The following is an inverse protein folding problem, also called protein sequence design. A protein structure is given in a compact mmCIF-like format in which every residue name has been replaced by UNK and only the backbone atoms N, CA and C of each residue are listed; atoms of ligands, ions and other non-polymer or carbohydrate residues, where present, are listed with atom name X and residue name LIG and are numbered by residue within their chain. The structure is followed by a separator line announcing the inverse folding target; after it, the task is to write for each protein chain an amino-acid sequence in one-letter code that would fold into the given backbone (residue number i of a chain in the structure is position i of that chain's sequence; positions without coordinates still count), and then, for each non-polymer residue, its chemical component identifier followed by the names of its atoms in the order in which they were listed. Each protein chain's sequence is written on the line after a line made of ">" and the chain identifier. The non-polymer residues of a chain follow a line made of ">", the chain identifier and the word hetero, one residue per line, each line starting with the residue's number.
data_IF_399242993491
#
_entry.id   IF_399242993491
#
_cell.length_a   1.000
_cell.length_b   1.000
_cell.length_c   1.000
_cell.angle_alpha   90.00
_cell.angle_beta   90.00
_cell.angle_gamma   90.00
#
_symmetry.space_group_name_H-M   'P 1'
#
loop_
_entity.id
_entity.type
_entity.pdbx_description
1 polymer ?
#
# COMPACT_ATOMS: atom_id res chain seq x y z
N UNK A 1 -11.82 -6.79 -14.14
CA UNK A 1 -12.14 -5.63 -13.30
C UNK A 1 -12.08 -5.99 -11.40
N UNK A 2 -12.48 -7.64 -11.41
CA UNK A 2 -12.84 -8.02 -10.23
C UNK A 2 -11.58 -8.57 -9.73
N UNK A 3 -10.73 -9.19 -9.96
CA UNK A 3 -9.83 -10.20 -9.80
C UNK A 3 -8.53 -9.49 -8.77
N UNK A 4 -8.17 -7.90 -9.07
CA UNK A 4 -7.03 -7.30 -8.76
C UNK A 4 -7.59 -6.73 -7.14
N UNK A 5 -8.80 -6.08 -7.04
CA UNK A 5 -9.28 -5.51 -5.78
C UNK A 5 -9.48 -7.24 -5.18
N UNK A 6 -10.09 -8.23 -5.24
CA UNK A 6 -9.91 -9.67 -4.67
C UNK A 6 -8.17 -10.36 -4.09
N UNK A 7 -7.60 -10.21 -4.95
CA UNK A 7 -6.28 -10.12 -5.28
C UNK A 7 -5.26 -9.34 -3.64
N UNK A 8 -5.75 -7.69 -4.02
CA UNK A 8 -5.28 -7.36 -2.87
C UNK A 8 -5.61 -7.20 -1.23
N UNK A 9 -7.28 -7.25 -1.23
CA UNK A 9 -7.79 -7.90 -0.46
C UNK A 9 -7.27 -9.41 0.25
N UNK A 10 -6.97 -10.28 -0.55
CA UNK A 10 -6.36 -11.41 0.07
C UNK A 10 -4.89 -11.41 0.64
N UNK A 11 -3.74 -10.45 -0.30
CA UNK A 11 -2.97 -10.05 0.56
C UNK A 11 -2.61 -9.37 1.60
N UNK A 12 -3.39 -8.45 2.10
CA UNK A 12 -3.84 -7.91 3.34
C UNK A 12 -4.44 -8.55 4.41
N UNK A 13 -5.50 -9.49 3.80
CA UNK A 13 -5.72 -10.94 4.77
C UNK A 13 -4.71 -11.48 5.21
N UNK A 14 -3.51 -11.94 4.41
CA UNK A 14 -2.26 -12.68 4.72
C UNK A 14 -1.37 -12.04 5.46
N UNK A 15 -1.14 -10.99 5.74
CA UNK A 15 -0.35 -10.01 6.38
C UNK A 15 -0.90 -9.57 7.92
N UNK A 16 -2.13 -10.20 8.39
CA UNK A 16 -2.78 -10.03 9.43
C UNK A 16 -3.08 -11.60 10.33
N UNK A 17 -3.55 -12.35 9.30
CA UNK A 17 -3.85 -13.99 9.60
C UNK A 17 -3.00 -14.81 10.46
N UNK A 18 -1.61 -13.69 10.42
CA UNK A 18 -0.39 -14.74 11.28
C UNK A 18 -0.58 -14.26 13.21
N UNK A 19 -1.42 -13.81 13.21
CA UNK A 19 -1.65 -13.62 14.91
C UNK A 19 -3.61 -14.49 15.24
N UNK A 20 -3.22 -15.57 15.04
CA UNK A 20 -4.17 -16.32 15.91
C UNK A 20 -5.22 -17.25 15.11
N UNK A 21 -5.23 -18.37 14.97
CA UNK A 21 -6.46 -19.07 14.98
C UNK A 21 -7.34 -19.11 15.50
N UNK A 22 -9.07 -19.34 15.46
CA UNK A 22 -9.80 -19.93 15.25
C UNK A 22 -11.52 -19.19 15.41
N UNK A 23 -12.11 -20.26 14.63
CA UNK A 23 -13.75 -20.00 14.81
C UNK A 23 -14.49 -19.04 14.04
N UNK A 24 -14.72 -20.04 12.83
CA UNK A 24 -16.35 -19.16 12.06
C UNK A 24 -17.24 -20.47 12.63
N UNK A 25 -18.50 -19.42 12.83
CA UNK A 25 -19.73 -20.59 12.62
C UNK A 25 -20.69 -19.19 12.47
N UNK A 26 -21.74 -19.13 11.73
CA UNK A 26 -22.73 -19.12 11.45
C UNK A 26 -23.52 -19.05 10.17
N UNK A 27 -24.46 -20.65 10.14
CA UNK A 27 -25.53 -20.63 8.54
C UNK A 27 -26.19 -19.22 8.43
N UNK A 28 -26.14 -19.19 6.84
CA UNK A 28 -26.83 -18.20 6.48
C UNK A 28 -28.78 -19.01 6.16
N UNK A 29 -29.58 -18.26 5.41
CA UNK A 29 -31.31 -18.72 5.02
C UNK A 29 -30.81 -17.71 3.65
N UNK A 30 -31.61 -18.69 2.74
CA UNK A 30 -32.64 -18.11 1.44
C UNK A 30 -34.15 -17.47 1.63
N UNK A 31 -34.58 -17.12 0.77
CA UNK A 31 -35.80 -16.94 -0.34
C UNK A 31 -37.13 -16.39 0.74
N UNK A 32 -37.52 -15.51 -0.30
CA UNK A 32 -38.32 -15.76 -0.79
C UNK A 32 -39.40 -14.81 -2.19
N UNK A 33 -39.50 -15.52 -3.07
CA UNK A 33 -40.27 -14.45 -3.87
C UNK A 33 -41.65 -13.93 -3.89
N UNK A 34 -42.09 -13.05 -4.60
CA UNK A 34 -43.34 -12.71 -5.16
C UNK A 34 -44.64 -11.43 -4.50
N UNK A 35 -44.86 -10.74 -4.65
CA UNK A 35 -46.19 -10.03 -5.77
C UNK A 35 -46.38 -8.66 -6.05
N UNK A 36 -46.67 -8.80 -7.49
CA UNK A 36 -47.30 -7.71 -8.51
C UNK A 36 -48.48 -6.77 -7.57
N UNK A 37 -48.00 -5.41 -8.52
CA UNK A 37 -48.61 -4.16 -9.41
C UNK A 37 -49.28 -3.26 -8.67
N UNK A 38 -49.47 -2.45 -8.27
CA UNK A 38 -49.85 -1.33 -8.64
C UNK A 38 -48.93 0.32 -8.40
N UNK A 39 -48.50 0.95 -9.37
CA UNK A 39 -47.89 2.03 -8.70
C UNK A 39 -48.98 3.43 -9.70
N UNK A 40 -49.29 3.98 -8.82
CA UNK A 40 -49.88 5.28 -9.54
C UNK A 40 -48.51 6.16 -10.32
N UNK A 41 -49.79 6.72 -11.60
CA UNK A 41 -48.91 7.46 -12.42
C UNK A 41 -47.87 8.88 -11.73
N UNK A 42 -48.24 9.10 -10.42
CA UNK A 42 -47.23 9.99 -9.75
C UNK A 42 -45.94 9.67 -9.11
N UNK A 43 -46.00 7.88 -9.22
CA UNK A 43 -44.64 6.90 -8.74
C UNK A 43 -44.26 6.77 -10.20
N UNK A 44 -44.77 6.79 -11.44
CA UNK A 44 -43.95 6.45 -12.62
C UNK A 44 -43.11 7.67 -12.61
N UNK A 45 -43.54 9.08 -12.88
CA UNK A 45 -42.71 10.36 -12.98
C UNK A 45 -41.66 10.73 -11.91
N UNK A 46 -41.76 10.08 -11.00
CA UNK A 46 -40.70 10.33 -9.69
C UNK A 46 -39.72 8.89 -10.02
N UNK A 47 -40.08 7.90 -10.53
CA UNK A 47 -39.19 6.55 -11.29
C UNK A 47 -38.27 7.01 -12.38
N UNK A 48 -38.87 7.99 -13.13
CA UNK A 48 -37.85 8.22 -14.38
C UNK A 48 -37.10 9.11 -14.06
N UNK A 49 -37.28 10.62 -13.28
CA UNK A 49 -36.61 11.20 -12.84
C UNK A 49 -35.24 10.46 -11.83
N UNK A 50 -35.90 9.73 -11.41
CA UNK A 50 -34.62 8.63 -10.48
C UNK A 50 -33.61 8.49 -11.91
N UNK A 51 -34.26 7.44 -12.75
CA UNK A 51 -33.84 7.03 -13.99
C UNK A 51 -32.60 7.96 -14.94
N UNK A 52 -33.26 8.98 -15.10
CA UNK A 52 -32.41 10.18 -15.55
C UNK A 52 -31.03 10.77 -14.70
N UNK A 53 -31.69 10.73 -13.56
CA UNK A 53 -30.11 10.97 -12.25
C UNK A 53 -29.32 10.12 -12.14
N UNK A 54 -29.29 8.40 -12.21
CA UNK A 54 -28.95 7.57 -12.55
C UNK A 54 -28.06 7.62 -13.23
N UNK A 55 -28.56 7.98 -14.92
CA UNK A 55 -28.10 7.57 -15.94
C UNK A 55 -26.70 8.86 -15.89
N UNK A 56 -27.08 10.35 -15.59
CA UNK A 56 -26.11 11.13 -15.43
C UNK A 56 -25.01 11.04 -14.65
N UNK A 57 -25.32 10.19 -13.38
CA UNK A 57 -23.98 9.17 -12.56
C UNK A 57 -23.02 8.52 -13.19
N UNK A 58 -23.80 7.68 -13.96
CA UNK A 58 -23.31 6.39 -14.72
C UNK A 58 -22.27 7.20 -15.73
N UNK A 59 -22.65 7.95 -16.45
CA UNK A 59 -21.67 8.92 -17.51
C UNK A 59 -20.48 9.36 -17.10
N UNK A 60 -21.17 10.12 -15.71
CA UNK A 60 -19.58 10.95 -15.17
C UNK A 60 -18.87 9.51 -14.16
N UNK A 61 -19.34 8.68 -14.40
CA UNK A 61 -18.69 7.77 -13.58
C UNK A 61 -17.74 7.08 -14.99
N UNK A 62 -18.35 6.63 -15.91
CA UNK A 62 -17.50 6.15 -17.24
C UNK A 62 -16.57 7.35 -17.55
N UNK A 63 -16.75 8.75 -17.50
CA UNK A 63 -15.83 9.67 -17.94
C UNK A 63 -14.75 9.92 -16.67
N UNK A 64 -14.57 9.72 -15.53
CA UNK A 64 -13.99 9.71 -14.32
C UNK A 64 -12.99 8.30 -14.70
N UNK A 65 -13.20 7.52 -14.65
CA UNK A 65 -13.02 5.87 -15.21
C UNK A 65 -11.95 5.86 -16.65
N UNK A 66 -12.47 6.49 -17.83
CA UNK A 66 -11.48 7.09 -19.24
C UNK A 66 -10.50 8.36 -18.27
N UNK A 67 -10.65 9.23 -18.12
CA UNK A 67 -9.54 9.91 -17.22
C UNK A 67 -8.51 9.16 -16.26
N UNK A 68 -8.97 8.28 -15.75
CA UNK A 68 -8.44 7.68 -14.79
C UNK A 68 -7.40 6.67 -15.45
N UNK A 69 -7.98 5.68 -16.59
CA UNK A 69 -6.94 4.51 -17.80
C UNK A 69 -5.63 5.56 -18.41
N UNK A 70 -6.48 7.32 -18.74
CA UNK A 70 -5.19 7.76 -19.60
C UNK A 70 -4.35 8.00 -18.65
N UNK A 71 -4.21 8.22 -17.55
CA UNK A 71 -3.34 8.91 -16.70
C UNK A 71 -2.39 7.54 -16.21
N UNK A 72 -3.15 6.24 -15.89
CA UNK A 72 -2.19 5.45 -15.80
C UNK A 72 -1.37 4.80 -16.72
N UNK A 73 -2.21 4.99 -17.65
CA UNK A 73 -1.34 4.17 -19.33
C UNK A 73 -0.42 5.24 -19.26
N UNK A 74 -0.22 7.03 -19.19
CA UNK A 74 0.88 7.86 -19.51
C UNK A 74 2.17 7.31 -18.25
N UNK A 75 1.87 7.71 -17.18
CA UNK A 75 2.52 6.93 -16.06
C UNK A 75 3.00 5.34 -16.30
N UNK A 76 2.68 4.62 -16.59
CA UNK A 76 3.44 2.98 -17.12
C UNK A 76 4.35 3.39 -18.66
N UNK A 77 3.58 4.55 -19.25
CA UNK A 77 4.84 4.33 -20.56
C UNK A 77 5.81 5.14 -20.13
N UNK A 78 6.16 6.08 -19.07
CA UNK A 78 6.94 7.03 -18.65
C UNK A 78 7.88 6.23 -17.45
N UNK A 79 7.40 5.12 -16.84
CA UNK A 79 8.10 3.92 -16.04
C UNK A 79 8.76 2.82 -16.95
N UNK A 80 8.21 2.32 -17.96
CA UNK A 80 8.84 1.83 -18.72
C UNK A 80 9.47 2.54 -19.65
N UNK A 81 9.87 3.73 -19.99
CA UNK A 81 11.10 4.33 -20.80
C UNK A 81 12.43 4.90 -20.06
N UNK A 82 11.55 4.48 -18.41
CA UNK A 82 13.24 4.72 -17.63
C UNK A 82 13.38 3.39 -17.27
N UNK A 83 12.75 2.62 -17.22
CA UNK A 83 13.28 0.91 -17.31
C UNK A 83 14.02 0.22 -18.60
N UNK A 84 13.67 0.55 -19.89
CA UNK A 84 14.56 0.50 -20.57
C UNK A 84 16.29 1.17 -20.88
N UNK A 85 15.54 2.57 -20.58
CA UNK A 85 17.11 3.30 -20.05
C UNK A 85 17.99 2.69 -19.11
N UNK A 86 17.36 1.93 -18.34
CA UNK A 86 18.03 1.43 -17.02
C UNK A 86 18.36 -0.39 -17.55
N UNK A 87 18.06 -0.60 -18.73
CA UNK A 87 18.05 -1.64 -18.68
C UNK A 87 19.54 -1.87 -19.97
N UNK A 88 19.52 -0.88 -20.95
CA UNK A 88 20.42 -0.72 -21.57
C UNK A 88 21.96 -0.32 -21.27
N UNK A 89 21.73 0.85 -20.00
CA UNK A 89 23.18 1.22 -19.31
C UNK A 89 23.24 -0.25 -18.38
N UNK A 90 22.20 -0.93 -17.84
CA UNK A 90 23.07 -2.38 -17.14
C UNK A 90 23.54 -3.36 -18.43
N UNK A 91 23.06 -3.93 -19.57
CA UNK A 91 23.45 -4.14 -20.68
C UNK A 91 24.75 -3.35 -21.43
N UNK A 92 24.81 -1.90 -21.16
CA UNK A 92 26.37 -1.82 -21.94
C UNK A 92 27.34 -2.25 -20.26
N UNK A 93 26.88 -2.11 -19.03
CA UNK A 93 28.07 -2.23 -18.28
C UNK A 93 28.56 -3.84 -18.21
N UNK A 94 27.34 -4.89 -18.19
CA UNK A 94 27.59 -6.05 -18.66
C UNK A 94 28.61 -6.41 -19.62
N UNK A 95 28.30 -5.89 -20.56
CA UNK A 95 29.21 -5.92 -21.75
C UNK A 95 30.41 -5.08 -21.76
N UNK A 96 30.85 -4.17 -20.92
CA UNK A 96 32.22 -3.68 -20.49
C UNK A 96 32.23 -5.15 -19.68
N UNK A 97 31.97 -5.18 -18.65
CA UNK A 97 32.30 -6.23 -17.57
C UNK A 97 33.48 -7.63 -18.39
N UNK A 98 32.74 -8.20 -19.15
CA UNK A 98 32.91 -9.18 -20.00
C UNK A 98 34.27 -8.50 -21.18
N UNK A 99 34.18 -7.59 -21.39
CA UNK A 99 35.58 -7.42 -22.06
C UNK A 99 36.87 -6.95 -21.93
N UNK A 100 36.76 -6.82 -20.20
CA UNK A 100 37.51 -5.68 -19.78
C UNK A 100 38.02 -6.86 -18.59
N UNK A 101 39.95 -7.00 -19.27
CA UNK A 101 40.99 -7.77 -18.33
C UNK A 101 42.05 -6.50 -17.69
N UNK A 102 41.49 -5.37 -17.74
CA UNK A 102 42.48 -4.44 -16.93
C UNK A 102 41.58 -3.31 -16.24
N UNK A 103 42.55 -3.13 -15.20
CA UNK A 103 41.93 -2.70 -14.11
C UNK A 103 41.33 -0.86 -14.04
N UNK A 104 40.73 -0.94 -15.13
CA UNK A 104 41.11 0.84 -15.33
C UNK A 104 39.91 1.29 -14.80
N UNK A 105 40.53 2.60 -14.08
CA UNK A 105 39.46 3.41 -12.62
C UNK A 105 38.30 4.46 -13.14
N UNK A 106 38.13 4.43 -14.74
CA UNK A 106 37.65 4.86 -14.97
C UNK A 106 36.13 4.85 -15.36
N UNK A 107 36.33 3.34 -15.70
CA UNK A 107 35.06 2.03 -15.55
C UNK A 107 34.31 2.29 -14.42
N UNK A 108 35.22 1.48 -13.68
CA UNK A 108 34.93 1.71 -11.87
C UNK A 108 33.93 3.22 -11.60
N UNK A 109 34.73 4.25 -11.93
CA UNK A 109 33.90 5.77 -11.57
C UNK A 109 32.87 6.24 -12.19
N UNK A 110 32.53 5.41 -13.37
CA UNK A 110 31.01 5.59 -14.16
C UNK A 110 30.37 4.32 -13.83
N UNK A 111 30.51 3.47 -12.85
CA UNK A 111 29.73 2.54 -12.42
C UNK A 111 29.19 3.44 -10.78
N UNK A 112 30.38 3.70 -10.63
CA UNK A 112 29.57 4.03 -8.81
C UNK A 112 29.27 5.41 -8.94
N UNK A 113 29.57 6.32 -10.27
CA UNK A 113 28.28 7.28 -10.28
C UNK A 113 27.05 7.05 -10.49
N UNK A 114 26.55 5.81 -11.24
CA UNK A 114 25.67 5.34 -11.50
C UNK A 114 24.23 4.69 -10.78
N UNK A 115 25.20 4.33 -9.40
CA UNK A 115 24.84 3.13 -8.71
C UNK A 115 24.36 4.52 -7.54
N UNK A 116 25.14 5.71 -7.45
CA UNK A 116 25.32 6.64 -6.63
C UNK A 116 23.77 7.21 -6.97
N UNK A 117 23.69 7.45 -8.29
CA UNK A 117 22.11 8.17 -8.73
C UNK A 117 21.26 6.85 -8.38
N UNK A 118 21.15 6.36 -8.89
CA UNK A 118 20.29 5.11 -8.33
C UNK A 118 19.94 5.06 -6.63
N UNK A 119 20.71 5.04 -5.85
CA UNK A 119 20.21 4.93 -4.42
C UNK A 119 19.85 6.59 -4.24
N UNK A 120 20.40 7.94 -4.88
CA UNK A 120 19.94 9.30 -4.43
C UNK A 120 18.10 8.70 -4.82
N UNK A 121 17.74 8.37 -5.92
CA UNK A 121 16.62 7.69 -6.60
C UNK A 121 15.59 7.20 -5.46
N UNK A 122 16.17 6.15 -5.28
CA UNK A 122 15.10 4.99 -3.96
C UNK A 122 15.14 5.92 -2.63
N UNK A 123 16.56 6.82 -2.46
CA UNK A 123 16.14 7.29 -1.03
C UNK A 123 14.70 8.67 -1.20
N UNK A 124 14.84 8.82 -2.34
CA UNK A 124 13.88 10.27 -2.60
C UNK A 124 12.08 9.49 -2.42
N UNK A 125 12.20 8.47 -3.48
CA UNK A 125 11.39 7.37 -3.46
C UNK A 125 10.35 6.93 -1.58
N UNK A 126 11.61 6.37 -1.66
CA UNK A 126 10.96 6.17 0.06
C UNK A 126 10.65 7.05 0.97
N UNK A 127 11.37 8.25 1.01
CA UNK A 127 10.93 9.47 1.52
C UNK A 127 9.75 9.65 1.50
N UNK A 128 9.38 9.69 0.03
CA UNK A 128 7.93 10.52 -0.62
C UNK A 128 6.95 9.02 0.42
N UNK A 129 7.08 7.87 0.24
CA UNK A 129 6.32 6.81 0.47
C UNK A 129 6.08 7.14 1.99
N UNK A 130 6.93 7.00 2.70
CA UNK A 130 7.07 7.17 3.98
C UNK A 130 5.78 8.57 4.01
N UNK A 131 6.13 9.38 3.87
CA UNK A 131 5.94 11.03 3.62
C UNK A 131 3.82 10.52 3.85
N UNK A 132 3.68 9.94 2.66
CA UNK A 132 2.26 9.38 2.40
C UNK A 132 1.60 8.51 3.42
N UNK A 133 2.36 7.47 3.88
CA UNK A 133 2.09 6.84 4.50
C UNK A 133 2.02 7.24 5.87
N UNK A 134 2.58 8.17 6.61
CA UNK A 134 2.52 8.91 7.66
C UNK A 134 1.58 9.67 8.10
N UNK A 135 1.47 10.66 6.83
CA UNK A 135 0.10 11.46 6.68
C UNK A 135 -1.10 10.68 6.66
N UNK A 136 -1.52 9.30 5.75
CA UNK A 136 -2.51 8.81 5.69
C UNK A 136 -2.90 7.59 7.33
N UNK A 137 -2.09 7.61 8.08
CA UNK A 137 -2.01 7.17 9.29
C UNK A 137 -2.46 8.03 10.09
N UNK A 138 -2.06 9.13 10.22
CA UNK A 138 -2.36 10.27 11.43
C UNK A 138 -3.82 11.11 10.56
N UNK A 139 -4.24 11.11 8.98
CA UNK A 139 -5.24 11.26 8.79
C UNK A 139 -6.26 10.50 9.34
N UNK A 140 -6.21 8.59 9.42
CA UNK A 140 -7.22 8.20 9.58
C UNK A 140 -7.39 8.29 10.87
N UNK A 141 -6.51 8.36 12.03
CA UNK A 141 -6.63 7.92 13.27
C UNK A 141 -6.82 9.40 14.01
N UNK A 142 -6.49 10.49 13.38
CA UNK A 142 -6.52 11.59 13.88
C UNK A 142 -5.83 12.41 14.81
N UNK A 143 -5.63 13.67 15.77
CA UNK A 143 -5.47 13.83 16.69
C UNK A 143 -5.53 13.52 18.34
N UNK A 144 -7.24 12.92 18.07
CA UNK A 144 -7.74 12.58 19.64
C UNK A 144 -7.56 11.16 19.82
N UNK A 145 -6.67 10.28 18.73
CA UNK A 145 -6.63 8.90 19.00
C UNK A 145 -5.12 9.17 18.61
N UNK A 146 -4.60 9.65 17.33
CA UNK A 146 -3.34 9.03 18.01
C UNK A 146 -2.37 11.04 17.64
N UNK A 147 -1.85 10.86 18.94
CA UNK A 147 -1.10 12.50 19.31
C UNK A 147 -0.38 12.58 17.98
N UNK A 148 0.02 14.04 17.89
CA UNK A 148 0.92 14.22 16.57
C UNK A 148 2.24 14.14 17.35
N UNK A 149 3.18 14.05 16.85
CA UNK A 149 4.68 13.82 16.99
C UNK A 149 5.81 14.67 15.66
N UNK A 150 6.30 15.46 16.15
CA UNK A 150 7.60 15.82 15.24
C UNK A 150 8.43 15.10 14.94
N UNK A 151 9.25 15.21 14.00
CA UNK A 151 11.11 14.45 13.63
C UNK A 151 12.24 15.15 14.56
N UNK A 152 11.15 16.80 15.05
CA UNK A 152 12.29 17.35 15.58
C UNK A 152 12.29 17.36 17.47
N UNK A 153 11.39 15.99 17.65
CA UNK A 153 11.16 15.95 19.00
C UNK A 153 12.24 14.93 19.57
N UNK A 154 13.22 15.07 21.00
CA UNK A 154 13.85 14.46 21.42
C UNK A 154 14.01 13.17 22.04
N UNK A 155 14.52 12.37 21.81
CA UNK A 155 14.51 10.40 21.96
C UNK A 155 13.59 10.68 23.23
N UNK A 156 14.05 11.25 24.13
CA UNK A 156 12.80 11.23 25.53
C UNK A 156 11.48 11.70 25.07
N UNK A 157 11.06 12.42 24.44
CA UNK A 157 9.75 12.68 23.96
C UNK A 157 9.08 11.72 23.07
N UNK A 158 10.17 11.36 22.40
CA UNK A 158 9.42 10.26 21.25
C UNK A 158 9.39 9.07 22.17
N UNK A 159 10.17 8.36 23.36
CA UNK A 159 9.64 7.15 24.35
C UNK A 159 8.15 7.77 25.05
N UNK A 160 8.27 8.94 25.13
CA UNK A 160 7.17 9.47 26.25
C UNK A 160 5.81 9.06 25.13
N UNK A 161 6.03 9.70 24.18
CA UNK A 161 4.88 9.54 22.74
C UNK A 161 4.60 7.76 22.66
N UNK A 162 5.44 7.17 22.30
CA UNK A 162 5.52 5.64 21.63
C UNK A 162 5.00 5.38 23.40
N UNK A 163 5.15 5.77 24.66
CA UNK A 163 4.38 5.12 25.79
C UNK A 163 3.12 5.62 25.88
N UNK A 164 2.81 6.69 25.32
CA UNK A 164 1.13 7.07 25.09
C UNK A 164 0.20 5.96 24.70
N UNK A 165 -0.98 5.51 25.97
CA UNK A 165 -1.87 4.63 25.86
C UNK A 165 -2.63 4.80 24.18
N UNK A 166 -3.14 5.64 23.86
CA UNK A 166 -3.18 5.95 22.21
C UNK A 166 -2.58 5.62 21.47
N UNK A 167 -0.93 5.54 21.37
CA UNK A 167 -0.29 4.95 20.23
C UNK A 167 0.13 3.31 20.33
N UNK A 168 -0.13 2.80 21.53
CA UNK A 168 -0.43 1.82 21.73
C UNK A 168 -1.55 1.02 21.32
N UNK A 169 -2.96 1.46 21.41
CA UNK A 169 -4.22 1.00 20.82
C UNK A 169 -3.92 1.16 19.38
N UNK A 170 -3.23 2.60 18.69
CA UNK A 170 -3.48 2.36 17.49
C UNK A 170 -2.17 1.66 16.55
N UNK A 171 -1.35 1.41 17.57
CA UNK A 171 -0.49 -0.30 17.13
C UNK A 171 -1.01 -1.82 17.04
N UNK A 172 -1.97 -1.68 18.18
CA UNK A 172 -2.99 -3.05 18.44
C UNK A 172 -4.08 -3.22 17.94
N UNK A 173 -4.66 -2.31 16.88
CA UNK A 173 -6.15 -1.81 15.97
C UNK A 173 -5.20 -2.16 14.59
N UNK A 174 -4.04 -1.67 14.29
CA UNK A 174 -3.47 -2.17 13.34
C UNK A 174 -2.53 -3.74 12.99
N UNK A 175 -2.23 -4.21 14.03
CA UNK A 175 -1.94 -5.42 14.16
C UNK A 175 -2.25 -6.99 14.90
N UNK A 176 -3.14 -6.07 16.57
CA UNK A 176 -3.33 -7.25 17.38
C UNK A 176 -4.62 -7.67 17.22
N UNK A 177 -6.23 -6.79 16.71
CA UNK A 177 -7.31 -6.97 16.78
C UNK A 177 -8.21 -8.04 15.72
N UNK A 178 -9.01 -8.86 16.09
CA UNK A 178 -9.88 -9.41 14.96
C UNK A 178 -10.53 -8.81 14.35
N UNK A 179 -9.95 -7.98 13.33
CA UNK A 179 -10.80 -7.16 12.60
C UNK A 179 -9.73 -5.60 12.06
N UNK A 180 -8.94 -6.06 12.41
CA UNK A 180 -7.22 -4.98 11.60
C UNK A 180 -7.13 -5.11 10.50
N UNK A 181 -7.86 -6.25 9.63
CA UNK A 181 -7.97 -5.91 7.77
C UNK A 181 -8.46 -5.34 7.25
N UNK A 182 -9.97 -4.49 8.11
CA UNK A 182 -10.47 -3.26 8.22
C UNK A 182 -9.81 -1.92 8.02
N UNK A 183 -9.00 -2.02 8.87
CA UNK A 183 -8.14 -0.51 9.68
C UNK A 183 -7.10 -0.64 8.62
N UNK A 184 -6.30 -1.27 8.73
CA UNK A 184 -5.00 -1.78 7.89
C UNK A 184 -5.55 -1.17 5.97
N UNK A 185 -6.24 -1.90 5.91
CA UNK A 185 -6.57 -2.40 4.49
C UNK A 185 -7.34 -0.54 3.98
N UNK A 186 -7.97 0.08 4.72
CA UNK A 186 -8.65 1.09 4.67
C UNK A 186 -7.41 2.25 4.60
N UNK A 187 -6.63 2.11 5.67
CA UNK A 187 -5.07 3.33 5.49
C UNK A 187 -4.53 3.14 4.37
N UNK A 188 -4.09 1.49 3.63
CA UNK A 188 -3.15 1.16 2.71
C UNK A 188 -4.16 1.96 1.32
N UNK A 189 -5.51 1.86 1.40
CA UNK A 189 -6.18 2.11 0.09
C UNK A 189 -6.12 3.75 0.00
N UNK A 190 -6.04 4.39 1.03
CA UNK A 190 -5.33 5.76 1.15
C UNK A 190 -4.15 5.94 0.49
N UNK A 191 -2.62 5.34 1.13
CA UNK A 191 -1.78 5.54 0.95
C UNK A 191 -1.29 5.79 -0.51
N UNK A 192 -2.20 4.80 -0.80
CA UNK A 192 -2.32 4.57 -2.52
C UNK A 192 -3.61 5.03 -3.66
N UNK A 193 -4.13 6.05 -3.26
CA UNK A 193 -5.29 6.22 -3.70
C UNK A 193 -6.18 5.65 -4.22
N UNK A 194 -6.53 4.41 -3.87
CA UNK A 194 -7.05 3.29 -4.63
C UNK A 194 -6.50 2.81 -5.56
N UNK A 195 -4.97 2.79 -5.82
CA UNK A 195 -4.58 2.02 -6.97
C UNK A 195 -3.80 0.90 -6.06
N UNK A 196 -3.18 -0.39 -6.76
CA UNK A 196 -3.03 -1.54 -6.18
C UNK A 196 -1.56 -1.51 -6.10
N UNK A 197 -0.57 -1.39 -5.41
CA UNK A 197 0.88 -1.62 -5.34
C UNK A 197 1.29 -2.78 -5.51
N UNK A 198 2.48 -3.09 -5.56
CA UNK A 198 3.21 -4.35 -5.52
C UNK A 198 3.70 -4.53 -4.17
N UNK A 199 3.85 -5.73 -3.93
CA UNK A 199 4.00 -6.37 -2.50
C UNK A 199 4.66 -5.75 -2.10
N UNK A 200 5.90 -5.36 -2.58
CA UNK A 200 7.43 -4.72 -1.97
C UNK A 200 6.83 -3.00 -1.68
N UNK A 201 5.98 -2.71 -2.40
CA UNK A 201 4.94 -1.18 -1.57
C UNK A 201 3.88 -1.37 -0.51
N UNK A 202 3.72 -2.61 -0.32
CA UNK A 202 2.70 -2.98 0.84
C UNK A 202 3.19 -3.27 2.13
N UNK A 203 4.52 -4.22 1.60
CA UNK A 203 5.66 -4.29 3.02
C UNK A 203 6.05 -2.93 3.51
N UNK A 204 6.46 -2.63 2.68
CA UNK A 204 7.37 -1.35 2.93
C UNK A 204 6.76 0.07 3.67
N UNK A 205 5.06 0.31 3.39
CA UNK A 205 4.61 0.66 4.20
C UNK A 205 4.19 0.21 5.50
N UNK A 206 3.57 -0.95 5.14
CA UNK A 206 3.48 -2.00 7.00
C UNK A 206 4.58 -1.87 7.54
N UNK A 207 6.06 -2.17 7.16
CA UNK A 207 7.16 -1.72 7.69
C UNK A 207 7.16 -0.56 8.56
N UNK A 208 6.83 0.76 7.99
CA UNK A 208 6.75 1.93 8.32
C UNK A 208 5.71 2.45 9.25
N UNK A 209 4.46 1.81 9.47
CA UNK A 209 3.50 1.73 10.21
C UNK A 209 4.10 0.81 12.04
N UNK A 210 4.52 -0.33 11.35
CA UNK A 210 4.74 -1.14 12.60
C UNK A 210 6.29 -0.94 13.11
N UNK A 211 7.04 -0.35 12.61
CA UNK A 211 8.34 0.64 13.29
C UNK A 211 7.64 2.08 13.65
N UNK A 212 7.09 2.87 13.08
CA UNK A 212 6.47 4.07 14.22
C UNK A 212 5.59 3.90 15.06
N UNK A 213 5.37 2.71 15.14
CA UNK A 213 3.76 2.58 16.43
C UNK A 213 4.99 2.15 17.26
N UNK A 214 5.24 0.87 16.70
CA UNK A 214 6.04 0.02 17.83
C UNK A 214 6.38 0.23 19.33
N UNK A 215 5.83 0.37 20.47
CA UNK A 215 6.42 0.68 21.72
C UNK A 215 7.86 -0.01 22.28
N UNK A 216 7.81 -1.02 21.64
CA UNK A 216 9.42 -1.59 21.87
C UNK A 216 10.51 -0.64 21.46
N UNK A 217 10.07 0.11 20.29
CA UNK A 217 11.46 0.70 19.69
C UNK A 217 11.76 2.63 20.27
N UNK A 218 12.91 2.83 20.48
CA UNK A 218 13.28 4.34 21.47
C UNK A 218 13.46 4.50 20.30
N UNK A 219 12.85 5.13 18.87
CA UNK A 219 13.12 5.63 17.42
C UNK A 219 12.09 5.64 16.93
N UNK A 220 11.32 6.86 16.35
CA UNK A 220 10.64 7.24 15.19
C UNK A 220 11.59 7.09 13.96
N UNK A 221 12.94 7.36 13.78
CA UNK A 221 13.57 6.93 12.75
C UNK A 221 14.29 5.96 12.68
N UNK A 222 14.32 4.90 11.89
CA UNK A 222 14.28 3.58 11.51
C UNK A 222 16.02 3.48 10.67
N UNK A 223 16.88 2.71 11.31
CA UNK A 223 17.91 2.36 11.15
C UNK A 223 17.84 1.24 9.89
N UNK A 224 18.43 1.51 8.75
CA UNK A 224 18.21 0.68 7.84
C UNK A 224 18.21 -1.10 7.74
N UNK A 225 18.72 -1.43 8.96
CA UNK A 225 18.53 -2.81 9.19
C UNK A 225 17.33 -3.45 9.52
N UNK A 226 16.64 -2.82 10.55
CA UNK A 226 15.70 -3.20 11.12
C UNK A 226 14.41 -2.59 10.47
N UNK A 227 15.19 -1.76 9.28
CA UNK A 227 13.82 -1.70 8.45
C UNK A 227 14.07 -3.07 7.02
N UNK A 228 15.08 -3.15 6.82
CA UNK A 228 15.13 -4.34 5.62
C UNK A 228 14.57 -5.22 6.28
N UNK A 229 15.05 -5.57 7.29
CA UNK A 229 14.34 -7.10 8.47
C UNK A 229 13.04 -7.08 8.41
N UNK A 230 12.43 -5.91 8.60
CA UNK A 230 10.81 -5.39 9.14
C UNK A 230 10.08 -5.51 7.53
N UNK A 231 10.74 -5.13 6.21
CA UNK A 231 10.08 -5.40 4.98
C UNK A 231 10.12 -7.21 5.12
N UNK A 232 11.52 -7.37 4.72
CA UNK A 232 11.40 -8.79 4.50
C UNK A 232 10.79 -9.67 4.81
N UNK A 233 10.13 -9.46 6.34
CA UNK A 233 8.97 -10.49 7.19
C UNK A 233 7.83 -10.27 6.45
N UNK A 234 7.45 -9.34 6.41
CA UNK A 234 5.85 -8.90 5.46
C UNK A 234 6.29 -9.13 4.62
N UNK A 235 7.06 -9.18 3.29
CA UNK A 235 6.71 -9.60 2.04
C UNK A 235 7.29 -11.54 1.79
N UNK A 236 7.72 -11.66 3.29
CA UNK A 236 7.57 -13.57 2.99
C UNK A 236 6.14 -13.96 3.52
N UNK A 237 5.51 -12.75 4.08
CA UNK A 237 4.28 -13.53 4.70
C UNK A 237 3.41 -13.11 3.46
N UNK A 238 3.46 -12.24 2.64
CA UNK A 238 2.62 -11.92 1.34
C UNK A 238 2.89 -12.79 0.11
N UNK A 239 4.06 -13.70 0.38
CA UNK A 239 4.74 -14.28 -0.83
C UNK A 239 4.44 -16.00 -0.38
N UNK A 240 3.83 -16.17 0.45
CA UNK A 240 4.05 -17.70 0.87
C UNK A 240 2.23 -18.13 0.42
N UNK A 241 2.22 -18.24 -1.17
CA UNK A 241 1.01 -18.45 -1.70
C UNK A 241 1.90 -19.34 -3.19
N UNK A 242 3.09 -19.35 -3.01
CA UNK A 242 3.63 -19.93 -4.61
C UNK A 242 3.70 -21.58 -4.18
N UNK A 243 3.89 -21.88 -2.72
CA UNK A 243 4.13 -23.12 -2.22
C UNK A 243 3.36 -24.26 -1.94
N UNK A 244 2.31 -23.70 -1.91
CA UNK A 244 1.20 -24.24 -1.19
C UNK A 244 0.58 -25.10 -2.63
N UNK A 245 0.31 -24.54 -3.75
CA UNK A 245 -0.53 -25.37 -4.87
C UNK A 245 0.29 -26.00 -5.55
N UNK A 246 0.60 -26.65 -5.32
CA UNK A 246 1.36 -27.86 -5.52
C UNK A 246 1.42 -28.88 -4.77
N UNK A 247 0.34 -29.89 -4.52
CA UNK A 247 0.45 -31.52 -4.24
C UNK A 247 -0.68 -31.74 -4.49
#
# INVERSE_FOLDING_TARGET
>A
MSGDRSEFRNKIQKLLSAGEETSNKRRGIESSMSSTSSMSENSYEVFNEQLIKLNKKVDNMIEQNKQFNTKLIEENVKTNKHLEFLCNRMKHIEEMVESDNSGDNNFIKTIIKDVAKLLSKQRSLRSCLTTKARDALFSYFGEVILPPINTNTSSAGIIEWKNHPAVAECYNKLFNQNGSLGVLTRILERVFAGEYPSSLHLAFVTATFAVLLDPKSKTIQTNENTMKNKIEYYMNLLDDDRTNGKN
#
